data_IF_690632266664
#
_entry.id   IF_690632266664
#
_cell.length_a   1.000
_cell.length_b   1.000
_cell.length_c   1.000
_cell.angle_alpha   90.00
_cell.angle_beta   90.00
_cell.angle_gamma   90.00
#
_symmetry.space_group_name_H-M   'P 1'
#
loop_
_entity.id
_entity.type
_entity.pdbx_description
1 polymer ?
#
# COMPACT_ATOMS: atom_id res chain seq x y z
N UNK A 1 -17.04 13.68 -19.65
CA UNK A 1 -16.34 14.25 -18.53
C UNK A 1 -15.44 13.18 -18.03
N UNK A 2 -14.22 13.98 -17.16
CA UNK A 2 -13.14 13.18 -16.74
C UNK A 2 -13.06 13.42 -15.52
N UNK A 3 -12.74 12.41 -14.73
CA UNK A 3 -12.75 12.21 -13.63
C UNK A 3 -11.35 12.45 -12.43
N UNK A 4 -11.20 12.85 -11.79
CA UNK A 4 -9.23 12.91 -11.65
C UNK A 4 -9.58 12.70 -9.95
N UNK A 5 -8.83 11.80 -8.94
CA UNK A 5 -8.42 12.01 -7.46
C UNK A 5 -6.93 11.69 -7.51
N UNK A 6 -6.36 12.16 -6.67
CA UNK A 6 -4.75 12.41 -6.50
C UNK A 6 -4.82 12.16 -4.73
N UNK A 7 -3.93 11.51 -4.32
CA UNK A 7 -3.57 11.32 -3.10
C UNK A 7 -2.41 11.40 -2.80
N UNK A 8 -1.94 12.40 -1.87
CA UNK A 8 -0.35 12.41 -1.29
C UNK A 8 -0.83 11.84 0.39
N UNK A 9 0.15 10.71 0.68
CA UNK A 9 0.48 10.15 2.12
C UNK A 9 1.82 10.46 2.30
N UNK A 10 2.11 10.99 4.08
CA UNK A 10 3.38 11.69 4.30
C UNK A 10 2.95 11.94 5.68
N UNK A 11 3.04 10.47 7.31
CA UNK A 11 2.65 10.64 8.23
C UNK A 11 4.25 10.07 9.16
N UNK A 12 4.15 10.79 10.42
CA UNK A 12 4.83 10.47 10.97
C UNK A 12 4.62 9.18 12.69
N UNK A 13 5.89 8.15 12.19
CA UNK A 13 5.86 7.26 13.16
C UNK A 13 5.03 7.90 14.42
N UNK A 14 4.47 6.86 15.18
CA UNK A 14 4.57 6.85 16.57
C UNK A 14 5.75 6.52 17.41
N UNK A 15 6.54 5.41 16.70
CA UNK A 15 7.52 4.85 17.13
C UNK A 15 8.50 5.29 15.84
N UNK A 16 9.60 6.32 15.95
CA UNK A 16 10.08 6.79 14.61
C UNK A 16 10.97 5.99 14.86
N UNK A 17 12.05 6.12 13.60
CA UNK A 17 13.12 5.43 13.38
C UNK A 17 14.72 6.92 13.25
N UNK A 18 15.32 6.21 13.94
CA UNK A 18 16.81 6.79 14.26
C UNK A 18 17.51 7.01 12.84
N UNK A 19 17.84 8.06 12.17
CA UNK A 19 18.57 8.15 10.88
C UNK A 19 20.11 7.79 11.01
N UNK A 20 20.44 7.60 12.16
CA UNK A 20 22.21 7.20 12.58
C UNK A 20 22.15 5.78 12.38
N UNK A 21 20.74 5.15 12.31
CA UNK A 21 20.51 3.36 12.49
C UNK A 21 20.03 3.52 10.83
N UNK A 22 19.87 4.19 10.03
CA UNK A 22 20.12 3.86 8.73
C UNK A 22 20.88 3.33 7.67
N UNK A 23 21.50 2.54 7.56
CA UNK A 23 22.51 2.09 6.31
C UNK A 23 21.93 1.57 5.17
N UNK A 24 22.93 0.99 4.37
CA UNK A 24 22.87 1.05 3.13
C UNK A 24 23.15 -0.54 3.31
N UNK A 25 21.79 -1.01 2.97
CA UNK A 25 21.90 -2.85 2.33
C UNK A 25 20.80 -2.99 1.13
N UNK A 26 21.58 -4.45 0.84
CA UNK A 26 20.97 -4.93 -0.37
C UNK A 26 19.55 -5.46 -0.66
N UNK A 27 18.89 -5.04 -1.44
CA UNK A 27 17.34 -5.37 -1.12
C UNK A 27 17.41 -6.38 -2.35
N UNK A 28 16.54 -7.34 -2.39
CA UNK A 28 16.16 -8.91 -3.42
C UNK A 28 14.97 -8.20 -4.33
N UNK A 29 15.08 -7.79 -5.18
CA UNK A 29 14.01 -7.34 -6.32
C UNK A 29 13.51 -8.97 -6.53
N UNK A 30 14.21 -9.30 -7.23
CA UNK A 30 14.37 -10.90 -8.30
C UNK A 30 15.14 -12.07 -7.99
N UNK A 31 15.35 -13.01 -8.27
CA UNK A 31 16.16 -14.09 -8.29
C UNK A 31 17.46 -13.80 -9.07
N UNK A 32 17.18 -12.72 -9.48
CA UNK A 32 18.63 -12.15 -10.38
C UNK A 32 19.07 -10.59 -10.30
N UNK A 33 17.96 -10.17 -9.36
CA UNK A 33 18.25 -8.67 -9.73
C UNK A 33 17.87 -8.29 -7.90
N UNK A 34 18.95 -7.05 -7.58
CA UNK A 34 19.30 -6.77 -6.31
C UNK A 34 20.18 -5.12 -6.29
N UNK A 35 19.23 -4.76 -5.51
CA UNK A 35 19.40 -3.40 -5.32
C UNK A 35 20.15 -2.64 -4.09
N UNK A 36 21.07 -1.66 -3.89
CA UNK A 36 21.64 -1.40 -2.32
C UNK A 36 20.63 -0.03 -2.39
N UNK A 37 19.78 -0.16 -0.72
CA UNK A 37 18.75 0.68 -0.53
C UNK A 37 19.23 1.00 0.88
N UNK A 38 18.44 2.68 1.21
CA UNK A 38 19.14 3.07 2.66
C UNK A 38 17.63 1.97 3.48
N UNK A 39 18.12 1.36 4.68
CA UNK A 39 17.44 0.02 4.75
C UNK A 39 17.40 1.24 6.51
N UNK A 40 16.28 1.69 7.10
CA UNK A 40 15.82 1.75 8.22
C UNK A 40 15.71 0.49 9.17
N UNK A 41 16.38 0.50 10.66
CA UNK A 41 16.12 -0.36 11.50
C UNK A 41 15.73 0.42 13.11
N UNK A 42 15.16 0.02 13.35
CA UNK A 42 14.42 -0.35 14.93
C UNK A 42 14.14 -1.75 15.33
N UNK A 43 14.18 -1.21 16.62
CA UNK A 43 13.59 -2.50 17.59
C UNK A 43 12.75 -1.97 18.59
N UNK A 44 11.15 -2.14 18.54
CA UNK A 44 10.53 -1.91 19.84
C UNK A 44 9.57 -3.07 19.27
N UNK A 45 8.60 -2.59 20.37
CA UNK A 45 7.12 -3.37 20.67
C UNK A 45 6.20 -3.07 19.40
N UNK A 46 5.81 -3.88 18.70
CA UNK A 46 4.80 -3.73 17.41
C UNK A 46 3.62 -4.63 17.67
N UNK A 47 2.23 -4.59 17.17
CA UNK A 47 1.32 -5.15 16.37
C UNK A 47 2.12 -6.17 15.82
N UNK A 48 1.98 -7.60 15.88
CA UNK A 48 2.22 -8.28 14.75
C UNK A 48 2.13 -9.73 14.50
N UNK A 49 1.41 -10.49 13.23
CA UNK A 49 0.83 -11.31 13.23
C UNK A 49 2.05 -12.65 12.24
N UNK A 50 1.93 -13.80 12.30
CA UNK A 50 2.82 -14.86 11.35
C UNK A 50 2.31 -16.01 11.58
N UNK A 51 2.07 -16.60 10.16
CA UNK A 51 1.47 -17.62 9.85
C UNK A 51 2.87 -18.90 8.80
N UNK A 52 2.56 -19.89 8.49
CA UNK A 52 3.37 -20.93 7.77
C UNK A 52 3.70 -19.93 6.07
N UNK A 53 2.95 -18.96 5.89
CA UNK A 53 3.09 -18.05 4.68
C UNK A 53 3.88 -16.60 4.52
N UNK A 54 3.25 -15.73 6.00
CA UNK A 54 3.09 -14.57 5.78
C UNK A 54 3.74 -13.58 7.14
N UNK A 55 4.46 -12.98 6.87
CA UNK A 55 4.88 -12.37 8.45
C UNK A 55 3.97 -10.78 8.07
N UNK A 56 3.41 -10.39 9.19
CA UNK A 56 2.53 -8.85 9.18
C UNK A 56 2.63 -8.74 10.12
N UNK A 57 3.31 -7.29 10.12
CA UNK A 57 3.37 -5.66 11.00
C UNK A 57 2.48 -4.52 11.11
N UNK A 58 2.11 -3.89 11.80
CA UNK A 58 1.22 -2.57 11.58
C UNK A 58 1.90 -2.02 12.47
N UNK A 59 2.69 -0.48 11.76
CA UNK A 59 2.98 0.66 12.15
C UNK A 59 1.96 1.68 12.29
N UNK A 60 1.61 2.24 13.46
CA UNK A 60 0.86 3.34 14.35
C UNK A 60 1.88 4.59 13.27
N UNK A 61 0.81 5.59 12.89
CA UNK A 61 1.42 6.97 12.87
C UNK A 61 0.96 8.04 13.90
N UNK A 62 1.62 8.93 14.41
CA UNK A 62 0.96 9.95 15.44
C UNK A 62 -0.66 9.81 15.38
N UNK A 63 -1.09 9.95 16.80
CA UNK A 63 -2.49 9.86 17.17
C UNK A 63 -3.12 8.54 16.84
N UNK A 64 -2.37 7.43 16.25
CA UNK A 64 -3.33 6.37 15.84
C UNK A 64 -4.51 5.93 15.46
N UNK A 65 -4.64 6.94 14.45
CA UNK A 65 -5.61 7.41 13.54
C UNK A 65 -5.97 6.58 12.28
N UNK A 66 -4.69 6.03 11.91
CA UNK A 66 -4.04 5.53 10.37
C UNK A 66 -2.77 4.69 11.44
N UNK A 67 -2.85 3.49 10.61
CA UNK A 67 -1.78 2.64 10.37
C UNK A 67 -1.14 2.13 8.86
N UNK A 68 0.05 2.17 9.30
CA UNK A 68 0.91 1.25 8.11
C UNK A 68 0.84 -0.60 8.33
N UNK A 69 0.28 -1.04 7.16
CA UNK A 69 0.44 -2.71 7.21
C UNK A 69 1.10 -3.29 6.28
N UNK A 70 2.79 -3.64 6.85
CA UNK A 70 3.56 -4.61 5.67
C UNK A 70 3.05 -5.83 5.91
N UNK A 71 2.96 -6.49 4.73
CA UNK A 71 2.53 -8.06 4.78
C UNK A 71 3.93 -8.63 3.76
N UNK A 72 4.73 -9.15 4.38
CA UNK A 72 5.70 -9.73 4.20
C UNK A 72 5.73 -11.45 3.94
N UNK A 73 5.74 -12.21 2.88
CA UNK A 73 6.05 -13.45 2.68
C UNK A 73 7.52 -13.82 2.79
N UNK A 74 7.07 -14.93 3.62
CA UNK A 74 7.67 -15.87 4.23
C UNK A 74 8.78 -16.54 3.31
N UNK A 75 8.12 -17.10 1.81
CA UNK A 75 9.16 -17.56 1.25
C UNK A 75 9.54 -16.46 0.24
N UNK A 76 10.95 -15.83 -0.23
CA UNK A 76 11.54 -15.21 -0.84
C UNK A 76 11.12 -15.54 -2.15
N UNK A 77 10.78 -13.90 -2.74
CA UNK A 77 10.03 -14.04 -4.51
C UNK A 77 8.36 -14.28 -4.19
N UNK A 78 7.88 -14.68 -3.24
CA UNK A 78 6.68 -15.52 -3.14
C UNK A 78 5.45 -15.11 -3.00
N UNK A 79 5.77 -13.42 -3.33
CA UNK A 79 4.64 -12.51 -3.46
C UNK A 79 3.64 -12.67 -4.18
N UNK A 80 3.88 -12.96 -5.30
CA UNK A 80 2.87 -13.66 -6.58
C UNK A 80 2.13 -14.56 -6.06
N UNK A 81 2.74 -15.94 -5.00
CA UNK A 81 1.75 -16.50 -4.44
C UNK A 81 0.88 -16.56 -3.25
N UNK A 82 1.47 -15.19 -2.74
CA UNK A 82 0.43 -14.71 -1.28
C UNK A 82 -0.93 -13.72 -2.28
N UNK A 83 -0.36 -12.86 -3.37
CA UNK A 83 -1.45 -12.19 -3.86
C UNK A 83 -2.26 -13.18 -4.74
N UNK A 84 -2.61 -13.96 -5.57
CA UNK A 84 -3.01 -15.09 -5.78
C UNK A 84 -4.02 -15.58 -5.10
N UNK A 85 -3.58 -15.80 -3.91
CA UNK A 85 -4.58 -16.69 -2.78
C UNK A 85 -5.07 -15.74 -1.69
N UNK A 86 -4.63 -14.47 -1.52
CA UNK A 86 -5.44 -13.47 -0.22
C UNK A 86 -6.51 -13.29 -0.66
N UNK A 87 -7.58 -13.88 0.21
CA UNK A 87 -8.94 -13.24 -0.15
C UNK A 87 -8.88 -12.04 0.75
N UNK A 88 -10.49 -10.94 0.84
CA UNK A 88 -10.70 -10.02 1.79
C UNK A 88 -10.59 -10.37 2.80
N UNK A 89 -11.03 -11.89 3.27
CA UNK A 89 -11.18 -12.60 4.94
C UNK A 89 -10.09 -13.07 5.20
N UNK A 90 -9.33 -13.15 4.42
CA UNK A 90 -7.45 -13.13 4.83
C UNK A 90 -6.55 -12.44 4.98
N UNK A 91 -7.01 -11.22 4.59
CA UNK A 91 -6.29 -9.96 4.81
C UNK A 91 -7.04 -9.60 5.90
N UNK A 92 -8.39 -9.45 6.31
CA UNK A 92 -9.06 -8.96 7.56
C UNK A 92 -8.22 -9.99 8.68
N UNK A 93 -8.57 -11.27 8.53
CA UNK A 93 -7.77 -12.13 9.53
C UNK A 93 -6.10 -11.87 9.88
N UNK A 94 -5.58 -11.44 8.72
CA UNK A 94 -4.06 -11.00 9.28
C UNK A 94 -3.97 -9.36 10.37
N UNK A 95 -4.67 -8.83 9.75
CA UNK A 95 -4.58 -7.77 10.30
C UNK A 95 -5.23 -7.54 11.60
N UNK A 96 -6.21 -8.64 12.33
CA UNK A 96 -7.05 -8.59 13.71
C UNK A 96 -6.17 -9.24 14.34
N UNK A 97 -5.70 -10.23 13.75
CA UNK A 97 -5.06 -11.34 14.19
C UNK A 97 -3.37 -11.00 15.23
N UNK A 98 -3.08 -9.70 14.47
CA UNK A 98 -1.77 -8.98 14.97
C UNK A 98 -1.90 -8.39 16.52
N UNK A 99 -0.64 -8.57 17.33
CA UNK A 99 -0.89 -8.67 18.63
C UNK A 99 0.49 -8.07 19.09
N UNK A 100 0.34 -7.32 20.48
CA UNK A 100 1.53 -6.71 20.84
C UNK A 100 3.19 -7.96 20.76
N UNK A 101 3.92 -7.04 19.88
CA UNK A 101 5.24 -8.28 20.07
C UNK A 101 6.49 -7.50 19.68
N UNK A 102 7.62 -7.75 20.56
CA UNK A 102 9.10 -7.46 20.56
C UNK A 102 9.90 -7.40 19.09
N UNK A 103 9.57 -6.55 18.26
CA UNK A 103 10.27 -7.04 16.87
C UNK A 103 11.75 -6.22 16.14
N UNK A 104 12.67 -6.73 16.08
CA UNK A 104 13.77 -5.82 15.25
C UNK A 104 12.99 -5.72 13.68
N UNK A 105 12.49 -4.81 13.28
CA UNK A 105 12.63 -4.40 12.07
C UNK A 105 13.28 -3.93 11.11
N UNK A 106 13.35 -4.38 10.25
CA UNK A 106 14.35 -3.60 8.73
C UNK A 106 13.28 -3.26 7.77
N UNK A 107 13.54 -1.81 7.49
CA UNK A 107 12.41 -1.39 6.56
C UNK A 107 13.35 -0.54 5.61
N UNK A 108 13.10 -0.86 3.83
CA UNK A 108 13.74 0.46 3.32
C UNK A 108 12.93 1.23 3.04
N UNK A 109 14.06 2.76 2.84
CA UNK A 109 13.56 3.59 2.42
C UNK A 109 12.94 4.21 1.25
N UNK A 110 11.72 4.54 1.12
CA UNK A 110 11.35 4.20 -0.35
C UNK A 110 10.04 5.37 -0.55
N UNK A 111 9.90 5.75 -2.18
CA UNK A 111 9.10 6.59 -2.26
C UNK A 111 8.37 5.74 -3.55
N UNK A 112 6.83 5.69 -3.40
CA UNK A 112 6.30 5.52 -4.70
C UNK A 112 5.13 6.28 -5.17
N UNK A 113 5.08 6.55 -6.92
CA UNK A 113 4.25 7.38 -7.21
C UNK A 113 3.34 6.02 -8.47
N UNK A 114 2.03 6.28 -8.13
CA UNK A 114 1.30 5.51 -9.33
C UNK A 114 0.39 6.62 -10.00
N UNK A 115 0.22 6.17 -11.14
CA UNK A 115 -0.46 6.78 -12.38
C UNK A 115 -1.31 5.77 -13.11
N UNK A 116 -2.59 5.52 -12.47
CA UNK A 116 -3.29 5.12 -13.66
C UNK A 116 -4.86 5.54 -14.07
N UNK A 117 -5.26 4.85 -15.15
CA UNK A 117 -6.16 5.12 -15.73
C UNK A 117 -7.54 3.70 -15.13
N UNK A 118 -8.72 4.00 -14.38
CA UNK A 118 -9.16 3.15 -13.93
C UNK A 118 -10.36 2.90 -14.74
N UNK A 119 -10.26 3.37 -16.31
CA UNK A 119 -12.14 3.13 -16.66
C UNK A 119 -11.59 1.60 -17.48
N UNK A 120 -10.11 1.00 -17.86
CA UNK A 120 -11.02 0.10 -18.16
C UNK A 120 -10.70 -1.57 -16.82
N UNK A 121 -10.20 -1.13 -16.04
CA UNK A 121 -10.12 -1.80 -14.50
C UNK A 121 -11.80 -1.81 -13.88
N UNK A 122 -12.39 -0.74 -13.84
CA UNK A 122 -13.76 -0.21 -13.24
C UNK A 122 -14.77 -0.72 -14.49
N UNK A 123 -14.66 -0.92 -16.14
CA UNK A 123 -15.33 -1.61 -16.60
C UNK A 123 -15.46 -3.50 -16.16
N UNK A 124 -14.34 -4.23 -15.96
CA UNK A 124 -13.93 -5.48 -15.78
C UNK A 124 -14.45 -5.52 -15.09
N UNK A 125 -14.89 -4.72 -13.36
CA UNK A 125 -15.73 -4.91 -12.03
C UNK A 125 -16.88 -5.00 -12.69
N UNK A 126 -17.12 -4.69 -13.41
CA UNK A 126 -19.25 -4.35 -13.58
C UNK A 126 -19.85 -2.78 -13.87
N UNK A 127 -18.48 -2.05 -13.91
CA UNK A 127 -18.88 -0.68 -13.69
C UNK A 127 -19.10 0.23 -15.53
N UNK A 128 -19.83 -0.63 -16.24
CA UNK A 128 -20.09 -0.28 -17.64
C UNK A 128 -21.22 1.23 -17.84
N UNK A 129 -21.82 1.37 -17.02
CA UNK A 129 -23.14 2.13 -17.30
C UNK A 129 -22.80 3.65 -17.80
N UNK A 130 -21.95 4.28 -16.19
CA UNK A 130 -21.00 5.44 -16.13
C UNK A 130 -20.07 5.76 -17.50
N UNK A 131 -19.71 4.59 -18.05
CA UNK A 131 -18.98 5.01 -19.07
C UNK A 131 -19.35 4.62 -20.50
N UNK A 132 -20.98 4.23 -20.14
CA UNK A 132 -20.99 4.24 -21.92
C UNK A 132 -21.73 5.42 -22.36
N UNK A 133 -22.06 5.12 -23.82
CA UNK A 133 -22.90 6.11 -24.52
C UNK A 133 -24.24 6.44 -23.97
N UNK A 134 -24.90 4.96 -22.88
CA UNK A 134 -26.07 5.22 -22.32
C UNK A 134 -25.80 5.76 -21.00
N UNK A 135 -24.82 6.40 -20.74
CA UNK A 135 -24.42 6.69 -19.28
C UNK A 135 -25.47 7.71 -18.80
N UNK A 136 -26.49 8.09 -17.65
CA UNK A 136 -27.19 8.80 -17.33
C UNK A 136 -26.77 9.54 -16.16
N UNK A 137 -26.41 10.81 -16.33
CA UNK A 137 -26.00 12.08 -15.57
C UNK A 137 -27.14 13.35 -15.65
N UNK A 138 -28.37 13.00 -15.54
CA UNK A 138 -29.66 14.18 -15.37
C UNK A 138 -29.67 15.24 -14.33
N UNK A 139 -28.94 14.82 -13.33
CA UNK A 139 -29.11 15.11 -11.97
C UNK A 139 -28.11 16.01 -11.94
N UNK A 140 -26.23 15.81 -13.02
CA UNK A 140 -25.32 16.74 -13.14
C UNK A 140 -25.91 17.87 -13.94
N UNK A 141 -26.04 17.38 -15.34
CA UNK A 141 -26.45 18.10 -16.35
C UNK A 141 -28.40 17.13 -17.49
N UNK A 142 -28.05 18.69 -18.22
CA UNK A 142 -29.22 17.99 -19.21
C UNK A 142 -28.51 17.56 -20.84
N UNK A 143 -27.70 17.81 -20.55
CA UNK A 143 -26.51 17.04 -21.84
C UNK A 143 -26.28 15.65 -21.87
N UNK A 144 -25.94 14.95 -22.99
CA UNK A 144 -25.33 13.70 -22.95
C UNK A 144 -23.89 13.73 -22.70
N UNK A 145 -23.85 13.55 -21.33
CA UNK A 145 -22.48 13.06 -21.06
C UNK A 145 -22.18 11.92 -19.92
N UNK A 146 -20.82 11.29 -20.97
CA UNK A 146 -20.56 9.79 -20.07
C UNK A 146 -19.00 10.48 -19.52
N UNK A 147 -18.73 8.90 -18.65
CA UNK A 147 -17.72 9.20 -18.18
C UNK A 147 -16.24 8.75 -18.92
N UNK A 148 -15.06 9.62 -19.61
CA UNK A 148 -14.38 9.42 -20.46
C UNK A 148 -13.28 8.89 -19.99
N UNK A 149 -12.25 9.10 -18.95
CA UNK A 149 -11.28 8.70 -18.41
C UNK A 149 -11.30 8.85 -16.70
N UNK A 150 -10.69 7.70 -15.95
CA UNK A 150 -11.04 8.21 -14.45
C UNK A 150 -9.31 7.71 -14.14
N UNK A 151 -8.81 9.26 -13.86
CA UNK A 151 -7.05 9.20 -13.65
C UNK A 151 -6.97 9.06 -12.43
N UNK A 152 -6.37 8.33 -11.02
CA UNK A 152 -6.25 8.04 -10.44
C UNK A 152 -4.69 8.24 -9.78
N UNK A 153 -4.06 9.20 -9.31
CA UNK A 153 -2.87 9.21 -9.02
C UNK A 153 -2.39 9.28 -7.80
N UNK A 154 -1.40 8.45 -6.93
CA UNK A 154 -0.88 8.15 -5.78
C UNK A 154 0.22 8.62 -5.58
N UNK A 155 0.52 8.87 -4.41
CA UNK A 155 1.96 9.24 -3.77
C UNK A 155 2.30 8.58 -2.11
N UNK A 156 2.72 7.79 -2.04
CA UNK A 156 3.46 7.46 -0.59
C UNK A 156 5.08 7.75 -0.52
N UNK A 157 5.17 8.34 0.87
CA UNK A 157 6.98 8.50 1.27
C UNK A 157 6.82 7.82 3.00
N UNK A 158 7.86 6.99 2.30
CA UNK A 158 8.31 6.03 3.57
C UNK A 158 10.00 6.33 3.70
N UNK A 159 9.60 7.34 5.03
CA UNK A 159 11.07 7.21 5.65
C UNK A 159 11.07 7.24 7.08
N UNK A 160 12.04 7.60 7.75
CA UNK A 160 12.45 7.73 9.28
C UNK A 160 11.61 8.78 10.04
N UNK A 161 10.98 9.22 9.39
CA UNK A 161 10.18 10.47 10.22
C UNK A 161 9.79 11.61 8.72
N UNK A 162 8.96 12.05 8.62
CA UNK A 162 7.73 12.50 8.12
C UNK A 162 7.62 14.21 8.56
N UNK A 163 8.64 15.13 7.62
CA UNK A 163 8.25 16.39 7.73
C UNK A 163 7.57 17.19 7.21
#
# INVERSE_FOLDING_TARGET
>A
MLLLNAIYFSGTWETQFDDMNTHDEIFHISQHETKNVSMMTLQSEFPYYEDHSVQVIKLPYIGEEVEMVFILPKTRFGLQNVLRNLTGRDLLSYISSATPNDVSLKLPKFRLEGKMDLKETLQKIGIEDAISETANFRELTNDAISVGNIMHRGFIEVCENSR
#
